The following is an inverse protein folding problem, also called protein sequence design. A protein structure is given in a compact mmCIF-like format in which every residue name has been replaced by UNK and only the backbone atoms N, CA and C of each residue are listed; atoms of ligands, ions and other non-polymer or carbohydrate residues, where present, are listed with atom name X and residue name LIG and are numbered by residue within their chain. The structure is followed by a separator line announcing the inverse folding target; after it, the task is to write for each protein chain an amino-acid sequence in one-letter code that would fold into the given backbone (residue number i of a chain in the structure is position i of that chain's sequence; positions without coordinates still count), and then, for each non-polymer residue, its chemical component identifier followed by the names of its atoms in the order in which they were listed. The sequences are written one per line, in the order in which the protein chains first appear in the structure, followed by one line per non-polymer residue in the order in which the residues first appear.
data_IF_260992223143
#
_entry.id   IF_260992223143
#
_cell.length_a   1.000
_cell.length_b   1.000
_cell.length_c   1.000
_cell.angle_alpha   90.00
_cell.angle_beta   90.00
_cell.angle_gamma   90.00
#
_symmetry.space_group_name_H-M   'P 1'
#
loop_
_entity.id
_entity.type
_entity.pdbx_description
1 polymer ?
#
# COMPACT_ATOMS: atom_id res chain seq x y z
N UNK A 1 19.33 14.23 28.72
CA UNK A 1 17.87 13.48 27.72
C UNK A 1 18.41 12.60 26.94
N UNK A 2 17.37 11.49 27.62
CA UNK A 2 17.76 10.32 26.75
C UNK A 2 16.70 10.55 25.45
N UNK A 3 17.96 11.10 23.69
CA UNK A 3 17.22 10.65 22.72
C UNK A 3 16.66 9.41 22.35
N UNK A 4 15.18 9.23 21.99
CA UNK A 4 14.82 8.10 21.71
C UNK A 4 15.31 8.11 20.06
N UNK A 5 15.40 6.87 19.80
CA UNK A 5 15.64 6.37 18.73
C UNK A 5 14.48 6.33 17.46
N UNK A 6 14.53 6.52 16.34
CA UNK A 6 14.08 6.79 14.96
C UNK A 6 13.25 4.85 14.97
N UNK A 7 13.74 3.80 15.45
CA UNK A 7 13.04 2.47 15.66
C UNK A 7 12.21 2.28 16.89
N UNK A 8 12.86 3.52 18.13
CA UNK A 8 11.64 2.97 19.79
C UNK A 8 10.37 4.17 19.00
N UNK A 9 10.24 5.30 18.27
CA UNK A 9 9.67 6.45 17.61
C UNK A 9 8.68 5.43 17.28
N UNK A 10 8.99 4.62 15.86
CA UNK A 10 8.12 3.95 14.72
C UNK A 10 7.56 2.57 15.66
N UNK A 11 8.16 1.67 16.86
CA UNK A 11 8.05 0.99 17.41
C UNK A 11 6.46 1.23 18.10
N UNK A 12 6.63 2.54 18.96
CA UNK A 12 5.90 3.23 20.37
C UNK A 12 4.82 3.50 19.34
N UNK A 13 4.73 4.52 17.84
CA UNK A 13 3.25 4.88 17.29
C UNK A 13 2.75 3.22 16.61
N UNK A 14 2.84 2.31 16.50
CA UNK A 14 2.51 1.36 16.10
C UNK A 14 2.25 0.11 16.78
N UNK A 15 2.77 0.60 17.96
CA UNK A 15 2.42 -0.57 19.33
C UNK A 15 1.40 -0.55 19.86
N UNK A 16 1.50 0.24 20.80
CA UNK A 16 0.27 0.99 22.02
C UNK A 16 -0.63 2.06 21.28
N UNK A 17 -0.42 2.44 20.49
CA UNK A 17 -1.36 3.57 20.00
C UNK A 17 -2.42 3.07 18.61
N UNK A 18 -3.82 3.55 19.22
CA UNK A 18 -4.87 3.08 17.92
C UNK A 18 -4.95 4.65 17.24
N UNK A 19 -5.21 4.83 16.42
CA UNK A 19 -5.67 6.19 15.51
C UNK A 19 -6.52 6.35 14.71
N UNK A 20 -7.51 5.83 15.24
CA UNK A 20 -9.17 6.20 14.93
C UNK A 20 -9.20 6.91 13.66
N UNK A 21 -8.61 8.42 14.09
CA UNK A 21 -9.20 9.62 12.67
C UNK A 21 -7.92 9.32 11.46
N UNK A 22 -6.87 8.49 11.51
CA UNK A 22 -5.58 8.32 10.41
C UNK A 22 -6.33 7.89 9.38
N UNK A 23 -6.53 8.57 8.14
CA UNK A 23 -6.69 8.06 6.96
C UNK A 23 -5.37 8.26 6.11
N UNK A 24 -4.35 8.63 5.65
CA UNK A 24 -3.48 8.88 5.23
C UNK A 24 -2.21 8.43 6.32
N UNK A 25 -1.24 7.44 5.92
CA UNK A 25 -0.01 7.42 6.05
C UNK A 25 1.21 7.36 4.90
N UNK A 26 1.66 8.16 4.95
CA UNK A 26 2.87 8.07 4.36
C UNK A 26 4.17 8.13 4.95
N UNK A 27 5.19 6.95 4.45
CA UNK A 27 6.71 6.78 4.75
C UNK A 27 7.66 7.00 3.65
N UNK A 28 8.64 7.94 3.88
CA UNK A 28 9.61 8.36 2.45
C UNK A 28 11.20 7.44 3.47
N UNK A 29 11.88 6.59 2.86
CA UNK A 29 13.01 6.84 2.95
C UNK A 29 12.91 5.99 4.54
N UNK A 30 12.08 5.42 4.96
CA UNK A 30 12.07 5.26 6.37
C UNK A 30 12.40 3.76 6.23
N UNK A 31 13.94 3.98 7.12
CA UNK A 31 15.08 2.43 7.02
C UNK A 31 14.31 1.54 8.27
N UNK A 32 13.56 1.56 9.10
CA UNK A 32 13.00 0.97 10.05
C UNK A 32 11.15 0.69 9.88
N UNK A 33 10.60 1.32 9.12
CA UNK A 33 9.62 0.67 8.72
C UNK A 33 9.53 -0.74 8.21
N UNK A 34 8.73 -1.45 8.04
CA UNK A 34 9.12 -3.19 7.96
C UNK A 34 7.23 -3.78 8.09
N UNK A 35 7.40 -4.98 7.85
CA UNK A 35 6.04 -5.85 7.58
C UNK A 35 5.44 -6.13 8.48
N UNK A 36 6.07 -6.09 9.75
CA UNK A 36 5.28 -5.75 11.43
C UNK A 36 4.52 -4.95 11.63
N UNK A 37 5.01 -3.71 11.38
CA UNK A 37 4.29 -2.38 11.12
C UNK A 37 3.63 -2.27 10.78
N UNK A 38 3.37 -2.83 9.38
CA UNK A 38 2.14 -2.55 8.52
C UNK A 38 1.17 -3.62 8.84
N UNK A 39 1.76 -5.06 9.50
CA UNK A 39 0.56 -5.53 10.05
C UNK A 39 -0.31 -5.22 10.88
N UNK A 40 0.68 -4.28 12.08
CA UNK A 40 -0.17 -3.85 13.48
C UNK A 40 -1.13 -2.44 12.52
N UNK A 41 -0.26 -1.61 11.72
CA UNK A 41 -1.28 -0.37 11.33
C UNK A 41 -2.83 -1.11 10.67
N UNK A 42 -2.13 -2.18 10.33
CA UNK A 42 -3.39 -2.96 9.32
C UNK A 42 -4.61 -3.15 10.44
N UNK A 43 -4.43 -3.41 11.37
CA UNK A 43 -5.20 -3.82 12.96
C UNK A 43 -5.64 -2.26 13.84
N UNK A 44 -5.06 -1.71 14.19
CA UNK A 44 -5.18 -0.77 14.90
C UNK A 44 -5.36 0.59 13.93
N UNK A 45 -5.53 0.92 12.64
CA UNK A 45 -5.79 2.17 11.79
C UNK A 45 -7.12 1.91 10.72
N UNK A 46 -8.08 1.40 11.33
CA UNK A 46 -9.16 1.06 10.16
C UNK A 46 -9.62 2.00 9.48
N UNK A 47 -9.65 3.36 10.06
CA UNK A 47 -10.21 4.34 8.61
C UNK A 47 -9.46 4.85 7.88
N UNK A 48 -7.84 4.46 7.96
CA UNK A 48 -6.89 4.40 6.68
C UNK A 48 -7.24 4.28 5.41
N UNK A 49 -7.10 5.38 4.46
CA UNK A 49 -7.94 5.05 2.92
C UNK A 49 -6.59 5.46 2.06
N UNK A 50 -5.26 5.81 2.84
CA UNK A 50 -3.88 6.03 1.92
C UNK A 50 -2.90 5.75 2.30
N UNK A 51 -2.14 4.56 2.14
CA UNK A 51 -0.82 3.96 2.52
C UNK A 51 0.05 4.38 1.70
N UNK A 52 1.25 5.18 1.59
CA UNK A 52 2.00 5.25 0.80
C UNK A 52 3.52 4.76 1.65
N UNK A 53 4.38 3.83 0.96
CA UNK A 53 5.58 3.54 1.27
C UNK A 53 6.33 3.68 0.32
N UNK A 54 7.25 4.75 0.35
CA UNK A 54 8.47 5.22 -0.93
C UNK A 54 9.91 4.74 -0.29
N UNK A 55 10.72 3.75 -0.86
CA UNK A 55 12.03 3.50 -1.08
C UNK A 55 12.55 3.02 0.77
N UNK A 56 11.18 2.52 1.19
CA UNK A 56 11.38 1.87 2.62
C UNK A 56 11.81 0.47 2.78
N UNK A 57 13.06 0.07 2.87
CA UNK A 57 13.95 -1.07 2.84
C UNK A 57 13.45 -2.15 3.41
N UNK A 58 12.75 -1.94 4.12
CA UNK A 58 12.11 -3.27 5.05
C UNK A 58 10.80 -4.10 5.07
N UNK A 59 10.07 -3.04 4.26
CA UNK A 59 9.00 -3.50 3.93
C UNK A 59 8.85 -4.23 2.61
N UNK A 60 8.30 -5.58 2.62
CA UNK A 60 8.22 -6.53 1.68
C UNK A 60 7.06 -6.67 0.85
N UNK A 61 6.58 -7.59 -0.11
CA UNK A 61 5.22 -7.83 -0.58
C UNK A 61 4.56 -8.57 0.58
N UNK A 62 5.20 -9.23 1.44
CA UNK A 62 4.39 -9.99 2.78
C UNK A 62 4.09 -8.88 3.56
N UNK A 63 4.45 -7.96 3.60
CA UNK A 63 3.93 -6.42 4.82
C UNK A 63 2.83 -6.00 3.94
N UNK A 64 2.67 -5.83 2.82
CA UNK A 64 2.20 -5.22 2.22
C UNK A 64 0.30 -6.24 2.22
N UNK A 65 0.35 -7.11 1.76
CA UNK A 65 -0.01 -8.78 2.18
C UNK A 65 -1.22 -8.54 3.40
N UNK A 66 -0.04 -8.61 4.37
CA UNK A 66 -0.83 -8.55 5.93
C UNK A 66 -2.05 -7.44 5.83
N UNK A 67 -1.38 -6.24 5.53
CA UNK A 67 -1.92 -5.00 5.33
C UNK A 67 -3.25 -4.95 4.55
N UNK A 68 -3.45 -5.62 3.64
CA UNK A 68 -4.47 -6.10 2.77
C UNK A 68 -5.81 -7.04 3.27
N UNK A 69 -5.68 -7.98 4.27
CA UNK A 69 -5.58 -8.69 5.28
C UNK A 69 -7.00 -8.42 5.96
N UNK A 70 -6.65 -6.94 6.27
CA UNK A 70 -7.86 -6.50 6.95
C UNK A 70 -8.73 -5.40 6.26
N UNK A 71 -8.95 -5.40 5.04
CA UNK A 71 -8.79 -4.69 3.76
C UNK A 71 -10.49 -4.63 4.47
N UNK A 72 -11.25 -5.85 4.23
CA UNK A 72 -13.03 -6.79 4.66
C UNK A 72 -13.00 -5.82 6.06
N UNK A 73 -12.79 -5.26 7.04
CA UNK A 73 -12.68 -4.88 8.44
C UNK A 73 -12.43 -2.76 8.59
N UNK A 74 -11.56 -3.04 7.76
CA UNK A 74 -11.73 -1.00 7.60
C UNK A 74 -13.07 -0.22 7.86
N UNK A 75 -12.96 0.62 8.09
CA UNK A 75 -13.74 1.36 7.78
C UNK A 75 -14.29 2.45 6.45
N UNK A 76 -12.77 2.98 5.89
CA UNK A 76 -12.80 3.36 4.83
C UNK A 76 -13.37 2.61 3.86
N UNK A 77 -13.84 3.24 2.84
CA UNK A 77 -14.42 2.29 1.38
C UNK A 77 -13.70 2.48 0.05
N UNK A 78 -12.56 3.08 0.87
CA UNK A 78 -11.64 3.52 -0.60
C UNK A 78 -10.68 3.40 0.23
N UNK A 79 -9.51 2.08 -0.69
CA UNK A 79 -8.07 2.16 -0.57
C UNK A 79 -7.17 1.95 -1.27
N UNK A 80 -6.11 3.29 -1.13
CA UNK A 80 -5.16 3.40 -1.79
C UNK A 80 -4.06 3.10 -1.35
N UNK A 81 -3.22 2.06 -2.00
CA UNK A 81 -1.64 1.56 -1.77
C UNK A 81 -0.97 2.23 -2.87
N UNK A 82 -0.17 3.17 -2.24
CA UNK A 82 0.99 3.75 -3.37
C UNK A 82 2.43 3.01 -2.92
N UNK A 83 3.00 2.29 -3.22
CA UNK A 83 4.59 1.85 -3.34
C UNK A 83 5.50 2.01 -4.52
N UNK A 84 6.22 2.53 -3.97
CA UNK A 84 7.68 2.70 -4.60
C UNK A 84 9.01 2.06 -3.67
N UNK A 85 9.76 1.30 -4.55
CA UNK A 85 10.52 0.61 -3.95
C UNK A 85 11.50 -0.03 -5.25
N UNK A 86 12.76 0.53 -5.14
CA UNK A 86 14.07 0.21 -6.34
C UNK A 86 14.27 -1.21 -6.27
N UNK A 87 14.02 -2.09 -5.39
CA UNK A 87 14.40 -3.30 -5.04
C UNK A 87 13.37 -4.38 -5.23
N UNK A 88 12.26 -3.93 -5.75
CA UNK A 88 10.84 -4.79 -6.44
C UNK A 88 10.49 -4.74 -7.18
N UNK A 89 10.65 -5.56 -8.27
CA UNK A 89 9.69 -6.09 -9.25
C UNK A 89 8.60 -6.43 -9.29
N UNK A 90 7.89 -5.57 -10.27
CA UNK A 90 6.30 -5.31 -10.38
C UNK A 90 5.46 -7.04 -10.59
N UNK A 91 6.47 -7.56 -11.41
CA UNK A 91 6.03 -9.07 -11.37
C UNK A 91 5.64 -9.94 -10.45
N UNK A 92 7.06 -9.61 -9.58
CA UNK A 92 6.96 -10.58 -7.89
C UNK A 92 5.39 -10.09 -6.95
N UNK A 93 5.15 -8.50 -7.25
CA UNK A 93 4.52 -8.03 -6.46
C UNK A 93 2.98 -8.80 -7.15
N UNK A 94 2.55 -8.69 -8.07
CA UNK A 94 1.50 -8.89 -8.11
C UNK A 94 1.13 -10.46 -8.20
N UNK A 95 2.31 -11.11 -8.73
CA UNK A 95 2.03 -12.96 -8.66
C UNK A 95 2.04 -13.26 -7.05
N UNK A 96 2.51 -12.49 -6.06
CA UNK A 96 2.45 -12.78 -5.04
C UNK A 96 1.08 -12.61 -4.34
N UNK A 97 0.37 -11.13 -4.86
CA UNK A 97 -1.44 -10.97 -4.57
C UNK A 97 -2.16 -11.83 -5.02
N UNK A 98 -1.75 -12.46 -6.63
CA UNK A 98 -2.78 -13.28 -7.43
C UNK A 98 -2.61 -14.57 -6.94
N UNK A 99 -1.31 -14.97 -5.76
CA UNK A 99 -1.61 -16.24 -5.65
C UNK A 99 -1.84 -16.19 -3.89
N UNK A 100 -1.88 -15.08 -3.62
CA UNK A 100 -2.63 -14.93 -1.80
C UNK A 100 -3.96 -15.21 -1.93
N UNK A 101 -4.66 -15.99 -1.92
CA UNK A 101 -6.67 -15.80 -1.68
C UNK A 101 -6.86 -15.60 -0.83
N UNK A 102 -5.73 -15.14 0.44
CA UNK A 102 -6.06 -14.43 1.91
C UNK A 102 -6.52 -13.12 1.83
N UNK A 103 -6.04 -12.04 0.78
CA UNK A 103 -6.22 -11.03 0.19
C UNK A 103 -7.01 -10.58 -0.66
N UNK A 104 -6.88 -11.59 -1.91
CA UNK A 104 -8.22 -10.98 -2.86
C UNK A 104 -8.84 -11.82 -2.66
N UNK A 105 -9.12 -12.96 -2.76
CA UNK A 105 -9.98 -14.19 -3.10
C UNK A 105 -11.43 -14.18 -3.50
N UNK A 106 -12.01 -13.41 -2.60
CA UNK A 106 -13.47 -12.81 -2.72
C UNK A 106 -13.67 -11.32 -3.96
N UNK A 107 -12.65 -10.85 -4.60
CA UNK A 107 -12.35 -9.27 -5.20
C UNK A 107 -11.94 -9.44 -6.57
N UNK A 108 -12.30 -9.03 -7.35
CA UNK A 108 -12.49 -9.25 -8.80
C UNK A 108 -11.02 -8.65 -8.67
N UNK A 109 -9.73 -8.89 -9.67
CA UNK A 109 -8.47 -8.42 -9.53
C UNK A 109 -8.28 -7.99 -10.94
N UNK A 110 -8.19 -6.47 -11.30
CA UNK A 110 -7.78 -5.86 -12.54
C UNK A 110 -6.64 -5.14 -13.06
N UNK A 111 -5.66 -6.21 -14.05
CA UNK A 111 -4.49 -5.52 -14.03
C UNK A 111 -4.11 -4.32 -15.14
N UNK A 112 -4.09 -3.06 -15.40
CA UNK A 112 -4.08 -1.98 -16.04
C UNK A 112 -2.11 -1.49 -16.21
N UNK A 113 -1.44 -1.98 -16.80
CA UNK A 113 0.09 -1.29 -17.08
C UNK A 113 -0.01 -0.41 -18.01
N UNK A 114 0.59 0.51 -17.88
CA UNK A 114 0.40 2.04 -19.14
C UNK A 114 1.77 2.74 -19.10
N UNK A 115 2.43 2.47 -20.12
CA UNK A 115 3.69 3.52 -20.56
C UNK A 115 2.94 5.20 -20.16
N UNK A 116 3.46 5.63 -19.11
CA UNK A 116 3.08 7.18 -18.71
C UNK A 116 3.93 8.27 -19.81
N UNK A 117 3.67 9.27 -20.76
CA UNK A 117 4.81 9.83 -21.23
C UNK A 117 5.35 10.93 -20.48
N UNK A 118 6.91 10.99 -20.21
CA UNK A 118 7.77 11.90 -19.32
C UNK A 118 7.33 12.89 -18.57
N UNK A 119 6.60 13.91 -19.39
CA UNK A 119 5.52 14.97 -18.62
C UNK A 119 4.79 14.82 -17.70
N UNK A 120 4.55 13.14 -17.39
CA UNK A 120 3.37 13.08 -16.12
C UNK A 120 2.01 13.44 -15.69
N UNK A 121 2.10 14.77 -16.50
CA UNK A 121 0.96 16.15 -16.02
C UNK A 121 -0.48 15.19 -16.87
N UNK A 122 -1.31 15.34 -15.71
CA UNK A 122 -2.65 15.10 -16.04
C UNK A 122 -2.94 13.69 -16.79
N UNK A 123 -2.35 12.81 -16.38
CA UNK A 123 -2.32 11.18 -16.88
C UNK A 123 -3.43 10.62 -15.84
N UNK A 124 -4.55 10.89 -15.56
CA UNK A 124 -5.31 9.93 -14.61
C UNK A 124 -6.14 8.55 -15.34
N UNK A 125 -5.96 7.51 -14.34
CA UNK A 125 -6.79 6.50 -14.60
C UNK A 125 -7.86 6.59 -13.93
N UNK A 126 -8.81 6.78 -14.50
CA UNK A 126 -10.43 6.87 -13.43
C UNK A 126 -10.92 5.60 -13.67
N UNK A 127 -11.52 4.95 -12.29
CA UNK A 127 -11.64 3.66 -11.76
C UNK A 127 -13.41 4.07 -11.53
N UNK A 128 -14.27 3.41 -12.39
CA UNK A 128 -15.35 3.75 -12.13
C UNK A 128 -16.04 2.56 -10.95
N UNK A 129 -16.32 3.36 -9.52
CA UNK A 129 -17.00 2.69 -8.27
C UNK A 129 -18.57 2.28 -8.60
N UNK A 130 -18.61 0.93 -8.73
CA UNK A 130 -20.26 0.18 -8.49
C UNK A 130 -20.46 0.60 -7.18
N UNK A 131 -21.95 1.70 -7.12
CA UNK A 131 -22.09 2.02 -5.92
C UNK A 131 -22.17 1.05 -5.11
N UNK A 132 -21.54 1.14 -3.69
CA UNK A 132 -21.62 0.39 -2.56
C UNK A 132 -20.94 -0.74 -2.11
N UNK A 133 -20.07 -0.88 -2.61
CA UNK A 133 -18.66 -1.84 -2.64
C UNK A 133 -17.66 -0.84 -2.24
N UNK A 134 -16.77 -1.91 -1.57
CA UNK A 134 -15.16 -1.14 -0.98
C UNK A 134 -14.34 -1.28 -2.46
N UNK A 135 -13.65 -0.15 -2.25
CA UNK A 135 -12.54 -0.04 -3.55
C UNK A 135 -11.11 -0.54 -3.17
N UNK A 136 -10.13 -0.98 -3.71
CA UNK A 136 -8.68 -1.19 -3.47
C UNK A 136 -7.99 -0.53 -4.54
N UNK A 137 -6.93 -0.02 -4.18
CA UNK A 137 -6.49 0.94 -5.94
C UNK A 137 -4.80 0.51 -5.60
N UNK A 138 -4.14 0.05 -5.56
CA UNK A 138 -2.57 -0.64 -6.08
C UNK A 138 -1.51 -0.20 -6.72
N UNK A 139 -1.19 1.13 -6.49
CA UNK A 139 -0.39 2.01 -7.80
C UNK A 139 0.88 1.58 -6.91
N UNK A 140 1.87 0.85 -7.95
CA UNK A 140 3.14 0.98 -8.01
C UNK A 140 3.96 1.52 -8.73
N UNK A 141 5.49 2.74 -7.92
CA UNK A 141 5.47 3.30 -8.94
C UNK A 141 6.94 2.86 -8.86
N UNK A 142 7.43 1.29 -10.21
CA UNK A 142 8.79 0.85 -10.25
C UNK A 142 9.11 1.00 -11.60
N UNK A 143 9.78 1.81 -12.29
CA UNK A 143 11.06 1.60 -12.26
C UNK A 143 11.72 2.74 -13.10
N UNK A 144 12.38 3.26 -12.79
CA UNK A 144 13.33 4.70 -13.39
C UNK A 144 14.20 3.96 -14.86
N UNK A 145 14.36 2.66 -14.82
CA UNK A 145 14.81 1.78 -16.40
C UNK A 145 14.00 1.66 -17.66
N UNK A 146 12.83 2.12 -17.35
CA UNK A 146 12.23 2.38 -19.23
C UNK A 146 10.82 3.26 -18.50
N UNK A 147 10.78 3.95 -18.20
CA UNK A 147 9.53 5.21 -17.72
C UNK A 147 8.33 4.46 -17.59
N UNK A 148 8.16 3.40 -17.38
CA UNK A 148 6.47 2.35 -17.18
C UNK A 148 6.16 2.32 -15.78
N UNK A 149 5.34 3.41 -15.58
CA UNK A 149 4.17 3.08 -14.16
C UNK A 149 3.04 2.33 -14.35
N UNK A 150 3.08 1.48 -13.49
CA UNK A 150 1.94 0.17 -13.56
C UNK A 150 1.05 0.17 -11.66
N UNK A 151 -0.40 0.51 -12.85
CA UNK A 151 -1.39 0.62 -11.72
C UNK A 151 -2.30 -0.93 -11.59
N UNK A 152 -1.95 -1.44 -10.68
CA UNK A 152 -3.26 -2.44 -10.25
C UNK A 152 -4.15 -2.16 -9.59
N UNK A 153 -5.22 -2.67 -10.07
CA UNK A 153 -6.23 -2.39 -9.98
C UNK A 153 -7.52 -3.31 -8.97
N UNK A 154 -7.38 -3.57 -7.44
CA UNK A 154 -8.24 -4.28 -7.39
C UNK A 154 -9.79 -3.94 -6.95
N UNK A 155 -10.60 -3.95 -7.86
CA UNK A 155 -12.26 -3.61 -7.91
C UNK A 155 -13.44 -5.00 -7.63
N UNK A 156 -14.05 -5.35 -6.53
CA UNK A 156 -14.70 -6.32 -6.67
C UNK A 156 -16.16 -6.01 -7.43
#
# INVERSE_FOLDING_TARGET
MSLISEKDLVDVLFSNTSFPNLEDIKAVECPVLNDLHLERISKVCSNVAKLSVNECKHVSVIGISHFLDNFKFRSSKDLLIEWKSTRIQLSDYFKILKDDQRVIGNLGVWYYSKLFTGDNDGERIFVWERSGKKTLRLQNYTNEIEGRQTIGLVVP
#
